data_IF_915727291536
#
_entry.id   IF_915727291536
#
_cell.length_a   1.000
_cell.length_b   1.000
_cell.length_c   1.000
_cell.angle_alpha   90.00
_cell.angle_beta   90.00
_cell.angle_gamma   90.00
#
_symmetry.space_group_name_H-M   'P 1'
#
loop_
_entity.id
_entity.type
_entity.pdbx_description
1 polymer ?
#
# COMPACT_ATOMS: atom_id res chain seq x y z
N UNK A 1 11.61 -73.47 -48.52
CA UNK A 1 10.72 -73.31 -47.50
C UNK A 1 11.42 -73.35 -46.52
N UNK A 2 11.00 -73.35 -45.11
CA UNK A 2 11.34 -73.11 -43.64
C UNK A 2 11.97 -71.69 -43.66
N UNK A 3 11.57 -70.12 -43.57
CA UNK A 3 10.89 -69.98 -42.55
C UNK A 3 11.98 -69.08 -41.27
N UNK A 4 12.15 -67.78 -41.46
CA UNK A 4 12.23 -66.65 -40.69
C UNK A 4 12.04 -66.52 -39.30
N UNK A 5 13.08 -66.55 -38.37
CA UNK A 5 12.80 -65.07 -37.48
C UNK A 5 13.57 -64.01 -36.95
N UNK A 6 13.18 -62.53 -37.69
CA UNK A 6 12.74 -62.04 -36.86
C UNK A 6 12.88 -61.43 -35.26
N UNK A 7 14.02 -60.67 -35.49
CA UNK A 7 14.36 -59.92 -34.13
C UNK A 7 14.71 -58.42 -34.40
N UNK A 8 13.57 -58.01 -34.03
CA UNK A 8 13.05 -56.25 -34.01
C UNK A 8 13.78 -55.60 -32.65
N UNK A 9 15.28 -54.91 -33.58
CA UNK A 9 15.81 -54.15 -33.13
C UNK A 9 15.05 -52.63 -32.67
N UNK A 10 14.12 -52.53 -31.80
CA UNK A 10 13.30 -51.10 -31.36
C UNK A 10 14.41 -49.91 -30.48
N UNK A 11 15.61 -49.23 -31.71
CA UNK A 11 16.09 -48.59 -30.28
C UNK A 11 15.26 -47.55 -29.98
N UNK A 12 14.90 -47.42 -28.95
CA UNK A 12 14.35 -46.62 -27.25
C UNK A 12 15.76 -45.44 -27.05
N UNK A 13 14.99 -44.58 -28.00
CA UNK A 13 15.55 -42.97 -27.66
C UNK A 13 14.78 -42.79 -26.22
N UNK A 14 15.95 -42.26 -25.32
CA UNK A 14 15.19 -41.67 -23.96
C UNK A 14 15.44 -40.43 -23.84
N UNK A 15 14.57 -39.93 -24.35
CA UNK A 15 14.37 -38.17 -24.22
C UNK A 15 14.46 -37.98 -22.65
N UNK A 16 15.36 -37.86 -21.99
CA UNK A 16 15.23 -37.31 -20.72
C UNK A 16 14.35 -35.74 -21.21
N UNK A 17 13.60 -35.74 -20.69
CA UNK A 17 12.69 -34.66 -20.70
C UNK A 17 13.04 -33.81 -18.94
N UNK A 18 14.12 -33.07 -19.25
CA UNK A 18 14.47 -32.15 -18.48
C UNK A 18 13.28 -31.19 -17.62
N UNK A 19 12.42 -31.11 -16.52
CA UNK A 19 11.02 -30.77 -16.22
C UNK A 19 11.91 -29.47 -15.26
N UNK A 20 12.35 -28.09 -16.03
CA UNK A 20 13.11 -27.19 -15.50
C UNK A 20 11.23 -26.82 -14.94
N UNK A 21 11.67 -27.05 -13.45
CA UNK A 21 10.46 -26.61 -12.69
C UNK A 21 10.40 -25.01 -13.04
N UNK A 22 9.39 -24.36 -13.44
CA UNK A 22 9.15 -23.08 -13.34
C UNK A 22 8.95 -22.88 -11.75
N UNK A 23 9.47 -22.31 -10.62
CA UNK A 23 8.89 -22.01 -9.25
C UNK A 23 7.56 -20.91 -9.98
N UNK A 24 6.65 -21.16 -9.43
CA UNK A 24 5.89 -20.54 -9.77
C UNK A 24 5.76 -19.56 -8.31
N UNK A 25 6.16 -18.32 -8.63
CA UNK A 25 6.34 -17.58 -7.28
C UNK A 25 4.56 -16.65 -6.86
N UNK A 26 4.15 -17.70 -6.04
CA UNK A 26 2.91 -17.48 -5.34
C UNK A 26 3.09 -16.11 -5.06
N UNK A 27 2.63 -14.87 -5.89
CA UNK A 27 2.53 -13.88 -5.26
C UNK A 27 1.35 -13.91 -4.45
N UNK A 28 1.74 -13.67 -3.08
CA UNK A 28 0.83 -13.49 -1.79
C UNK A 28 -0.27 -12.07 -2.46
N UNK A 29 -1.44 -12.31 -2.57
CA UNK A 29 -2.18 -11.28 -2.72
C UNK A 29 -2.53 -10.67 -1.45
N UNK A 30 -2.40 -9.36 -1.48
CA UNK A 30 -2.72 -8.66 -0.13
C UNK A 30 -4.30 -8.47 -0.18
N UNK A 31 -5.25 -8.75 0.85
CA UNK A 31 -6.22 -8.01 1.07
C UNK A 31 -6.49 -6.61 1.09
N UNK A 32 -7.36 -6.27 0.55
CA UNK A 32 -8.25 -4.58 0.17
C UNK A 32 -9.54 -4.16 0.82
N UNK A 33 -9.68 -3.13 1.01
CA UNK A 33 -11.20 -2.93 1.30
C UNK A 33 -11.90 -3.07 0.07
N UNK A 34 -13.18 -3.66 0.32
CA UNK A 34 -14.40 -3.88 -0.79
C UNK A 34 -14.60 -2.30 -1.23
N UNK A 35 -14.82 -2.77 -2.78
CA UNK A 35 -15.41 -1.25 -3.49
C UNK A 35 -13.93 0.54 -3.74
N UNK A 36 -12.96 -0.27 -3.18
CA UNK A 36 -12.10 1.01 -2.38
C UNK A 36 -10.96 1.24 -3.41
N UNK A 37 -10.58 2.46 -3.76
CA UNK A 37 -9.31 2.46 -4.58
C UNK A 37 -8.51 3.58 -3.93
N UNK A 38 -7.34 3.91 -4.07
CA UNK A 38 -6.29 5.30 -3.94
C UNK A 38 -6.07 5.52 -4.92
N UNK A 39 -6.07 6.57 -5.35
CA UNK A 39 -5.19 7.30 -6.23
C UNK A 39 -4.54 8.58 -6.11
N UNK A 40 -3.18 8.58 -6.91
CA UNK A 40 -2.56 10.16 -6.94
C UNK A 40 -2.96 10.62 -8.40
N UNK A 41 -3.49 12.07 -8.38
CA UNK A 41 -3.46 12.76 -9.86
C UNK A 41 -2.22 13.38 -9.85
N UNK A 42 -1.70 13.66 -11.22
CA UNK A 42 -0.46 14.65 -11.76
C UNK A 42 -0.76 16.13 -10.61
N UNK A 43 0.44 16.77 -10.43
CA UNK A 43 0.46 17.92 -9.83
C UNK A 43 -0.08 19.21 -10.90
N UNK A 44 -0.45 18.52 -12.05
CA UNK A 44 -0.86 19.79 -12.82
C UNK A 44 -2.64 20.04 -13.13
N UNK A 45 -3.13 18.98 -12.00
CA UNK A 45 -4.42 18.67 -12.22
C UNK A 45 -5.17 19.31 -10.62
N UNK A 46 -5.91 20.11 -10.25
CA UNK A 46 -6.67 20.54 -9.05
C UNK A 46 -8.47 19.44 -8.83
N UNK A 47 -8.77 19.02 -7.66
CA UNK A 47 -9.95 18.55 -7.41
C UNK A 47 -10.99 19.77 -7.70
N UNK A 48 -11.10 20.97 -8.11
CA UNK A 48 -12.43 21.75 -8.40
C UNK A 48 -12.31 21.42 -10.36
N UNK A 49 -11.56 20.85 -10.98
CA UNK A 49 -11.11 20.28 -12.17
C UNK A 49 -11.08 18.95 -12.41
N UNK A 50 -12.08 17.94 -11.44
CA UNK A 50 -12.61 16.69 -11.81
C UNK A 50 -13.89 16.66 -12.01
N UNK A 51 -14.50 18.07 -11.78
CA UNK A 51 -15.99 18.39 -11.70
C UNK A 51 -16.19 19.10 -12.80
N UNK A 52 -15.26 19.88 -13.70
CA UNK A 52 -15.62 20.61 -15.11
C UNK A 52 -14.37 20.94 -15.65
N UNK A 53 -14.72 20.69 -17.55
CA UNK A 53 -14.35 20.92 -18.66
C UNK A 53 -13.06 20.24 -19.06
N UNK A 54 -12.77 19.37 -20.11
CA UNK A 54 -12.42 18.60 -21.32
C UNK A 54 -11.00 18.06 -20.93
N UNK A 55 -10.18 18.26 -20.07
CA UNK A 55 -8.85 17.57 -19.45
C UNK A 55 -9.49 16.21 -18.60
N UNK A 56 -11.22 16.27 -18.01
CA UNK A 56 -11.23 15.63 -17.33
C UNK A 56 -12.85 14.64 -18.02
N UNK A 57 -12.51 14.61 -19.17
CA UNK A 57 -13.74 13.42 -20.22
C UNK A 57 -13.39 11.95 -19.26
N UNK A 58 -12.05 12.04 -19.82
CA UNK A 58 -11.19 10.34 -19.26
C UNK A 58 -12.02 10.11 -18.08
N UNK A 59 -11.39 10.67 -17.04
CA UNK A 59 -11.88 10.08 -15.56
C UNK A 59 -13.02 10.93 -15.11
N UNK A 60 -13.82 11.40 -15.77
CA UNK A 60 -15.75 11.58 -15.11
C UNK A 60 -15.84 10.37 -16.14
N UNK A 61 -15.88 9.99 -16.98
CA UNK A 61 -15.91 9.07 -17.95
C UNK A 61 -15.80 7.36 -17.06
N UNK A 62 -14.69 7.50 -16.62
CA UNK A 62 -14.36 5.91 -15.65
C UNK A 62 -15.26 6.41 -14.38
N UNK A 63 -15.51 6.88 -13.91
CA UNK A 63 -16.13 7.65 -12.89
C UNK A 63 -17.89 7.55 -12.98
N UNK A 64 -18.21 7.52 -14.35
CA UNK A 64 -19.81 7.25 -14.30
C UNK A 64 -20.00 5.90 -14.91
N UNK A 65 -19.20 4.97 -15.95
CA UNK A 65 -18.77 3.83 -16.25
C UNK A 65 -18.19 2.94 -15.11
N UNK A 66 -17.96 3.23 -13.89
CA UNK A 66 -17.86 2.47 -12.75
C UNK A 66 -18.80 2.46 -11.61
N UNK A 67 -19.58 3.58 -12.00
CA UNK A 67 -20.70 3.74 -10.93
C UNK A 67 -19.98 4.57 -9.15
N UNK A 68 -18.58 5.14 -9.73
CA UNK A 68 -18.49 5.82 -8.51
C UNK A 68 -19.64 6.55 -7.55
N UNK A 69 -19.19 6.20 -6.00
CA UNK A 69 -20.56 6.55 -5.24
C UNK A 69 -19.83 7.75 -4.24
N UNK A 70 -18.52 8.33 -4.22
CA UNK A 70 -17.77 9.23 -3.47
C UNK A 70 -16.39 9.34 -3.83
N UNK A 71 -15.66 10.51 -3.71
CA UNK A 71 -14.84 10.72 -3.79
C UNK A 71 -14.13 11.55 -2.68
N UNK A 72 -12.94 11.59 -1.74
CA UNK A 72 -12.46 12.47 -0.66
C UNK A 72 -11.01 12.47 -0.61
N UNK A 73 -10.50 13.58 -0.70
CA UNK A 73 -9.38 13.63 0.13
C UNK A 73 -8.51 12.65 1.14
N UNK A 74 -7.46 12.28 1.18
CA UNK A 74 -6.96 11.26 1.88
C UNK A 74 -6.27 11.76 2.89
N UNK A 75 -5.58 13.45 2.80
CA UNK A 75 -4.58 13.69 4.05
C UNK A 75 -5.93 15.48 4.05
N UNK A 76 -6.60 15.73 5.19
CA UNK A 76 -7.23 16.87 5.23
C UNK A 76 -6.06 17.85 4.98
N UNK A 77 -6.66 19.32 4.40
CA UNK A 77 -5.85 20.08 4.81
C UNK A 77 -6.01 20.48 6.61
N UNK A 78 -4.69 20.72 6.75
CA UNK A 78 -4.57 21.48 8.11
C UNK A 78 -5.20 22.76 7.99
N UNK A 79 -6.34 22.68 9.21
CA UNK A 79 -7.02 24.02 8.79
C UNK A 79 -6.16 25.58 8.64
N UNK A 80 -6.29 26.48 7.86
CA UNK A 80 -5.36 27.54 7.67
C UNK A 80 -5.66 28.53 9.14
N UNK A 81 -4.79 28.61 9.74
CA UNK A 81 -4.58 28.98 10.79
C UNK A 81 -4.63 30.97 10.35
N UNK A 82 -6.21 31.04 10.56
CA UNK A 82 -6.02 32.69 9.77
C UNK A 82 -5.19 33.75 10.59
N UNK A 83 -4.33 34.64 9.80
CA UNK A 83 -3.52 35.15 10.25
C UNK A 83 -4.08 36.64 11.97
N UNK A 84 -5.40 35.99 12.29
CA UNK A 84 -5.84 36.73 13.12
C UNK A 84 -6.06 36.24 14.26
N UNK A 85 -5.47 34.79 14.50
CA UNK A 85 -4.68 33.84 15.39
C UNK A 85 -3.13 33.59 15.81
N UNK A 86 -2.63 34.66 14.93
CA UNK A 86 -1.50 35.17 15.20
C UNK A 86 -0.86 36.45 15.57
N UNK A 87 -1.89 37.24 15.91
CA UNK A 87 -1.64 38.46 16.33
C UNK A 87 -1.18 38.64 17.85
N UNK A 88 -1.81 37.98 18.38
CA UNK A 88 -1.74 37.46 19.69
C UNK A 88 -0.50 36.76 20.33
N UNK A 89 0.34 36.54 19.66
CA UNK A 89 1.67 35.60 20.06
C UNK A 89 2.81 36.81 19.49
N UNK A 90 4.08 37.28 21.11
CA UNK A 90 4.35 38.45 20.88
C UNK A 90 5.62 38.35 19.64
N UNK A 91 5.46 39.06 18.99
CA UNK A 91 6.86 39.35 18.38
C UNK A 91 7.75 38.89 18.77
N UNK A 92 8.81 38.27 17.59
CA UNK A 92 9.99 37.99 17.39
C UNK A 92 10.26 37.76 16.16
N UNK A 93 10.46 38.29 15.25
CA UNK A 93 11.01 37.83 13.88
C UNK A 93 12.33 36.51 13.76
N UNK A 94 11.74 35.23 13.28
CA UNK A 94 12.37 34.85 12.43
C UNK A 94 11.10 34.34 10.60
N UNK A 95 11.82 35.08 9.86
CA UNK A 95 10.92 34.99 8.82
C UNK A 95 11.89 33.76 8.14
N UNK A 96 11.39 32.58 8.58
CA UNK A 96 11.43 31.44 7.69
C UNK A 96 10.26 31.49 6.41
N UNK A 97 10.14 31.95 5.77
CA UNK A 97 9.82 31.37 4.40
C UNK A 97 9.81 29.84 4.11
N UNK A 98 9.75 29.05 5.06
CA UNK A 98 8.93 27.97 5.29
C UNK A 98 7.43 27.96 4.08
N UNK A 99 7.82 27.20 3.12
CA UNK A 99 6.95 27.03 2.03
C UNK A 99 6.03 26.32 2.45
N UNK A 100 4.99 27.16 2.87
CA UNK A 100 3.95 26.24 3.32
C UNK A 100 3.03 26.13 2.31
N UNK A 101 3.22 24.89 1.17
CA UNK A 101 2.69 23.89 0.49
C UNK A 101 2.59 22.75 1.43
N UNK A 102 2.06 22.72 2.33
CA UNK A 102 2.07 21.28 3.11
C UNK A 102 0.81 21.41 3.50
N UNK A 103 0.15 20.39 1.60
CA UNK A 103 -0.85 20.03 2.01
C UNK A 103 -1.06 19.21 0.16
N UNK A 104 0.07 18.84 -0.35
CA UNK A 104 0.27 19.22 -1.64
C UNK A 104 0.27 17.32 -2.45
N UNK A 105 -0.53 16.24 -1.75
CA UNK A 105 -0.07 14.84 -1.79
C UNK A 105 -1.39 14.57 -2.83
N UNK A 106 -2.21 15.47 -3.81
CA UNK A 106 -3.03 15.12 -4.36
C UNK A 106 -3.50 13.82 -4.69
N UNK A 107 -4.06 12.88 -3.60
CA UNK A 107 -4.68 11.63 -3.03
C UNK A 107 -5.43 11.79 -2.66
N UNK A 108 -6.50 10.74 -3.43
CA UNK A 108 -7.84 10.62 -3.11
C UNK A 108 -8.22 8.90 -2.70
N UNK A 109 -9.18 8.81 -1.91
CA UNK A 109 -10.24 7.75 -1.85
C UNK A 109 -11.28 7.60 -2.67
N UNK A 110 -11.89 6.83 -3.61
CA UNK A 110 -12.69 6.38 -4.60
C UNK A 110 -13.58 5.19 -3.76
N UNK A 111 -14.72 5.11 -3.54
CA UNK A 111 -15.93 4.77 -3.37
C UNK A 111 -16.79 3.97 -4.34
N UNK A 112 -16.54 2.80 -5.18
CA UNK A 112 -17.40 2.25 -6.13
C UNK A 112 -18.69 0.85 -5.13
N UNK A 113 -19.59 -0.02 -5.88
CA UNK A 113 -20.00 -0.57 -5.22
C UNK A 113 -19.07 -1.67 -4.93
N UNK A 114 -19.79 -2.78 -3.84
CA UNK A 114 -18.83 -3.44 -3.18
C UNK A 114 -18.49 -4.68 -3.98
N UNK A 115 -19.52 -4.94 -4.93
CA UNK A 115 -19.14 -5.87 -6.42
C UNK A 115 -18.71 -5.32 -7.21
N UNK A 116 -18.20 -4.26 -7.40
CA UNK A 116 -17.08 -4.14 -8.48
C UNK A 116 -15.87 -4.56 -8.29
N UNK A 117 -15.27 -5.13 -9.96
CA UNK A 117 -14.04 -5.76 -10.33
C UNK A 117 -13.04 -4.13 -9.74
N UNK A 118 -12.65 -4.56 -8.48
CA UNK A 118 -11.33 -3.32 -8.25
C UNK A 118 -10.03 -3.76 -9.09
N UNK A 119 -9.50 -4.32 -9.82
CA UNK A 119 -8.23 -4.62 -10.20
C UNK A 119 -8.71 -4.39 -11.89
N UNK A 120 -9.76 -4.62 -12.38
CA UNK A 120 -10.11 -3.65 -13.51
C UNK A 120 -10.25 -2.52 -13.60
N UNK A 121 -10.81 -2.10 -12.59
CA UNK A 121 -10.95 -0.49 -12.29
C UNK A 121 -9.45 0.34 -11.80
N UNK A 122 -8.49 -0.22 -11.22
CA UNK A 122 -7.65 -0.12 -10.83
C UNK A 122 -6.40 0.35 -12.49
N UNK A 123 -6.89 -1.13 -12.96
CA UNK A 123 -6.14 -1.28 -14.45
C UNK A 123 -6.50 0.12 -15.00
N UNK A 124 -7.92 0.67 -15.64
CA UNK A 124 -8.62 1.66 -16.27
C UNK A 124 -8.00 2.68 -15.85
N UNK A 125 -8.15 3.15 -14.37
CA UNK A 125 -7.36 4.36 -13.71
C UNK A 125 -6.00 4.56 -14.01
N UNK A 126 -4.99 3.43 -13.95
CA UNK A 126 -3.70 3.86 -13.88
C UNK A 126 -3.25 4.32 -15.75
N UNK A 127 -4.03 4.25 -16.74
CA UNK A 127 -4.04 3.84 -18.29
C UNK A 127 -4.44 5.38 -18.06
N UNK A 128 -5.26 6.03 -17.00
CA UNK A 128 -5.55 7.54 -17.52
C UNK A 128 -4.61 8.64 -17.72
N UNK A 129 -4.55 9.29 -18.39
CA UNK A 129 -3.01 10.39 -18.41
C UNK A 129 -2.66 12.11 -17.41
N UNK A 130 -3.98 11.84 -16.39
CA UNK A 130 -4.07 12.52 -15.72
C UNK A 130 -3.76 12.07 -14.53
N UNK A 131 -3.30 10.55 -14.40
CA UNK A 131 -3.28 9.73 -12.90
C UNK A 131 -1.57 9.20 -12.87
N UNK A 132 -1.13 9.43 -11.83
CA UNK A 132 -0.01 9.26 -11.41
C UNK A 132 0.18 7.88 -11.35
N UNK A 133 -0.87 7.40 -10.07
CA UNK A 133 -0.90 5.86 -10.30
C UNK A 133 -1.82 5.63 -8.64
N UNK A 134 -3.10 4.62 -9.70
CA UNK A 134 -4.09 3.96 -9.08
C UNK A 134 -3.43 2.88 -8.19
N UNK A 135 -3.91 2.37 -7.06
CA UNK A 135 -4.18 1.12 -6.13
C UNK A 135 -5.42 0.84 -5.44
N UNK A 136 -6.00 -0.64 -5.53
CA UNK A 136 -6.67 -1.16 -4.22
C UNK A 136 -6.49 -0.85 -2.65
N UNK A 137 -7.19 -0.16 -1.85
CA UNK A 137 -6.88 0.39 -0.88
C UNK A 137 -6.54 -1.07 0.38
N UNK A 138 -5.22 -1.14 0.40
CA UNK A 138 -5.26 -2.53 0.88
C UNK A 138 -5.36 -2.06 2.31
N UNK A 139 -5.55 -3.81 2.74
CA UNK A 139 -5.36 -3.96 4.28
C UNK A 139 -4.47 -4.52 4.84
N UNK A 140 -3.48 -3.81 5.45
CA UNK A 140 -2.25 -3.94 6.70
C UNK A 140 -2.17 -4.87 7.59
N UNK A 141 -1.89 -5.75 7.99
CA UNK A 141 -2.08 -5.97 9.79
C UNK A 141 -0.35 -5.64 10.00
N UNK A 142 -0.24 -4.97 10.95
CA UNK A 142 1.29 -4.85 11.47
C UNK A 142 1.61 -5.67 12.36
N UNK A 143 2.26 -6.57 12.54
CA UNK A 143 2.61 -7.15 13.91
C UNK A 143 4.37 -6.83 13.97
N UNK A 144 4.32 -6.03 15.15
CA UNK A 144 5.91 -5.87 15.80
C UNK A 144 6.10 -6.90 17.16
N UNK A 145 7.45 -6.66 16.97
CA UNK A 145 8.41 -7.54 18.03
C UNK A 145 9.52 -7.12 17.73
N UNK A 146 9.87 -6.27 18.88
CA UNK A 146 11.46 -5.67 18.52
C UNK A 146 12.39 -6.52 18.61
N UNK A 147 13.97 -6.17 17.82
CA UNK A 147 14.94 -6.77 17.29
C UNK A 147 16.03 -7.06 18.20
N UNK A 148 15.20 -6.55 19.67
CA UNK A 148 16.09 -6.38 20.86
C UNK A 148 16.49 -8.53 21.17
N UNK A 149 17.80 -9.05 20.97
CA UNK A 149 18.55 -10.60 20.95
C UNK A 149 17.98 -10.80 22.58
N UNK A 150 17.74 -9.70 23.46
CA UNK A 150 17.50 -10.04 24.71
C UNK A 150 15.77 -9.80 25.50
N UNK A 151 14.82 -9.52 24.28
CA UNK A 151 13.62 -9.54 24.18
C UNK A 151 13.05 -10.66 24.76
N UNK A 152 13.71 -12.06 24.14
CA UNK A 152 12.47 -13.31 23.88
C UNK A 152 13.39 -14.05 24.87
N UNK A 153 14.74 -13.59 25.53
CA UNK A 153 15.79 -14.26 26.01
C UNK A 153 15.67 -14.85 27.75
N UNK A 154 16.22 -15.41 27.68
CA UNK A 154 16.27 -15.55 29.66
C UNK A 154 17.64 -16.12 30.17
N UNK A 155 18.16 -15.78 31.80
CA UNK A 155 19.39 -16.51 32.35
C UNK A 155 19.97 -16.02 31.29
N UNK A 156 20.29 -14.91 30.54
CA UNK A 156 21.62 -14.09 29.88
C UNK A 156 22.87 -13.65 30.93
N UNK A 157 22.30 -13.73 32.17
CA UNK A 157 23.20 -12.70 33.47
C UNK A 157 23.51 -14.01 34.16
N UNK A 158 22.81 -15.65 34.31
CA UNK A 158 22.63 -16.40 35.38
C UNK A 158 21.71 -16.20 36.38
N UNK A 159 20.52 -15.69 35.52
CA UNK A 159 19.23 -15.29 36.91
C UNK A 159 18.24 -16.23 36.58
N UNK A 160 17.14 -16.48 37.46
CA UNK A 160 16.27 -17.37 36.92
C UNK A 160 14.88 -16.89 36.84
N UNK A 161 14.84 -15.98 35.72
CA UNK A 161 13.92 -15.04 35.25
C UNK A 161 14.41 -14.39 33.78
N UNK A 162 13.48 -14.09 33.02
CA UNK A 162 13.45 -13.24 31.68
C UNK A 162 14.62 -12.68 31.66
N UNK A 163 15.33 -12.26 30.81
CA UNK A 163 16.03 -10.89 30.60
C UNK A 163 14.70 -9.98 30.03
N UNK A 164 15.46 -8.47 30.08
CA UNK A 164 14.20 -7.27 30.13
C UNK A 164 13.44 -7.48 31.01
N UNK A 165 13.31 -8.12 32.08
CA UNK A 165 12.49 -8.38 32.83
C UNK A 165 11.41 -6.93 33.46
N UNK A 166 12.07 -5.80 33.72
CA UNK A 166 11.66 -4.38 34.03
C UNK A 166 10.37 -3.99 32.99
N UNK A 167 10.98 -4.32 31.34
CA UNK A 167 10.23 -4.01 30.90
C UNK A 167 8.81 -5.19 30.46
N UNK A 168 9.21 -5.91 30.56
CA UNK A 168 8.08 -7.16 31.12
C UNK A 168 7.13 -6.85 31.52
N UNK A 169 8.01 -6.11 33.02
CA UNK A 169 7.39 -6.31 34.17
C UNK A 169 6.11 -4.54 33.86
N UNK A 170 7.02 -3.89 33.43
CA UNK A 170 5.83 -2.85 33.20
C UNK A 170 4.78 -2.64 32.09
N UNK A 171 4.97 -4.06 30.87
CA UNK A 171 4.33 -4.38 29.96
C UNK A 171 4.62 -2.97 29.10
N UNK A 172 5.82 -2.83 28.39
CA UNK A 172 6.22 -2.42 27.51
C UNK A 172 5.70 -2.49 26.37
N UNK A 173 5.72 -3.67 26.32
CA UNK A 173 5.22 -4.07 24.26
C UNK A 173 3.84 -3.34 24.36
N UNK A 174 2.71 -3.63 25.33
CA UNK A 174 1.50 -3.29 24.82
C UNK A 174 1.60 -1.92 24.94
N UNK A 175 2.52 -0.99 25.31
CA UNK A 175 2.65 0.69 24.94
C UNK A 175 3.18 1.38 23.63
N UNK A 176 3.98 0.25 22.98
CA UNK A 176 4.54 0.72 21.91
C UNK A 176 3.21 0.42 20.72
N UNK A 177 2.32 -0.19 20.95
CA UNK A 177 1.03 -0.12 20.44
C UNK A 177 0.86 1.13 20.41
N UNK A 178 0.37 1.69 21.15
CA UNK A 178 0.14 3.01 21.43
C UNK A 178 1.22 4.35 20.90
N UNK A 179 2.53 4.26 21.53
CA UNK A 179 3.51 5.20 21.02
C UNK A 179 4.57 5.11 21.47
N UNK A 180 5.51 5.02 20.30
CA UNK A 180 7.20 4.45 20.52
C UNK A 180 7.97 5.81 21.08
N UNK A 181 7.09 6.95 21.42
CA UNK A 181 7.76 8.39 21.80
C UNK A 181 8.45 8.99 21.03
N UNK A 182 7.84 9.21 19.82
CA UNK A 182 8.16 10.06 18.53
C UNK A 182 7.75 11.33 19.31
N UNK A 183 8.28 12.40 19.08
CA UNK A 183 7.85 14.10 19.22
C UNK A 183 8.23 14.93 18.35
#
# INVERSE_FOLDING_TARGET
MKKLPFYLFLGIVLFSTISLGFAQTETKELPYAQGQIVLKLKNSINTTQIQGVTSLNSIASLNKNYHLQSIRPLFSQQQNVTPENIINRGSASQTQTAEINSNSANIYILNFPKDSNIEEIVRRYQNDPYIEYAHPNYLIKLNFTPDDPFFSSSSSWGQDFDDLWGLKKMQIESAWDKTQGEG
#
